data_IF_022730693775
#
_entry.id   IF_022730693775
#
_cell.length_a   1.000
_cell.length_b   1.000
_cell.length_c   1.000
_cell.angle_alpha   90.00
_cell.angle_beta   90.00
_cell.angle_gamma   90.00
#
_symmetry.space_group_name_H-M   'P 1'
#
loop_
_entity.id
_entity.type
_entity.pdbx_description
1 polymer ?
#
# COMPACT_ATOMS: atom_id res chain seq x y z
N UNK A 1 -32.98 29.73 -33.48
CA UNK A 1 -32.21 29.81 -32.46
C UNK A 1 -32.30 28.60 -31.14
N UNK A 2 -32.06 27.95 -31.01
CA UNK A 2 -32.68 26.74 -30.63
C UNK A 2 -32.80 27.48 -28.37
N UNK A 3 -33.95 27.91 -28.02
CA UNK A 3 -33.72 28.12 -26.47
C UNK A 3 -33.25 27.04 -25.62
N UNK A 4 -32.06 27.08 -25.32
CA UNK A 4 -31.40 25.87 -24.55
C UNK A 4 -31.93 26.53 -22.80
N UNK A 5 -33.23 25.65 -22.42
CA UNK A 5 -33.33 25.90 -21.11
C UNK A 5 -32.36 25.10 -20.16
N UNK A 6 -31.47 25.42 -18.72
CA UNK A 6 -30.48 24.57 -18.14
C UNK A 6 -31.23 23.75 -16.99
N UNK A 7 -32.89 23.90 -16.96
CA UNK A 7 -33.46 23.63 -16.29
C UNK A 7 -34.38 22.53 -16.70
N UNK A 8 -34.13 21.88 -17.77
CA UNK A 8 -35.09 20.81 -18.27
C UNK A 8 -34.07 19.44 -18.48
N UNK A 9 -32.56 20.28 -18.25
CA UNK A 9 -31.08 18.97 -18.57
C UNK A 9 -31.52 18.26 -17.18
N UNK A 10 -31.70 16.50 -17.40
CA UNK A 10 -31.33 15.92 -16.21
C UNK A 10 -30.41 15.54 -15.94
N UNK A 11 -29.56 16.28 -14.77
CA UNK A 11 -28.54 16.36 -14.34
C UNK A 11 -28.41 14.83 -14.01
N UNK A 12 -29.33 14.56 -12.79
CA UNK A 12 -29.10 12.83 -12.54
C UNK A 12 -28.94 11.96 -13.28
N UNK A 13 -29.69 11.70 -14.61
CA UNK A 13 -28.90 11.05 -15.92
C UNK A 13 -27.56 11.23 -16.38
N UNK A 14 -26.98 12.45 -16.45
CA UNK A 14 -25.70 12.91 -16.93
C UNK A 14 -24.98 12.65 -16.00
N UNK A 15 -25.22 12.82 -14.45
CA UNK A 15 -23.92 12.32 -13.77
C UNK A 15 -24.06 10.54 -13.97
N UNK A 16 -25.00 9.92 -14.26
CA UNK A 16 -24.99 8.85 -14.59
C UNK A 16 -24.14 7.97 -16.13
N UNK A 17 -23.35 9.48 -16.34
CA UNK A 17 -22.74 8.85 -18.02
C UNK A 17 -21.29 8.69 -17.25
N UNK A 18 -20.77 7.71 -17.93
CA UNK A 18 -19.16 7.81 -17.64
C UNK A 18 -18.38 8.74 -18.48
N UNK A 19 -18.82 9.13 -19.73
CA UNK A 19 -18.08 9.81 -20.12
C UNK A 19 -18.08 11.63 -19.37
N UNK A 20 -19.23 11.83 -19.48
CA UNK A 20 -19.42 12.70 -18.37
C UNK A 20 -18.68 12.79 -17.36
N UNK A 21 -18.82 11.89 -16.33
CA UNK A 21 -18.12 12.27 -15.30
C UNK A 21 -16.62 11.93 -15.23
N UNK A 22 -16.08 11.31 -16.70
CA UNK A 22 -14.61 11.33 -16.72
C UNK A 22 -13.77 12.80 -16.53
N UNK A 23 -14.80 13.87 -16.62
CA UNK A 23 -14.51 15.25 -17.17
C UNK A 23 -14.28 16.16 -16.17
N UNK A 24 -15.17 15.73 -15.08
CA UNK A 24 -15.48 16.56 -13.87
C UNK A 24 -13.88 15.62 -13.32
N UNK A 25 -13.18 16.69 -12.45
CA UNK A 25 -12.05 16.84 -11.40
C UNK A 25 -12.80 16.24 -9.93
N UNK A 26 -12.17 15.48 -9.07
CA UNK A 26 -12.52 15.04 -8.19
C UNK A 26 -13.43 16.45 -7.23
N UNK A 27 -12.37 17.44 -7.34
CA UNK A 27 -13.54 18.67 -6.47
C UNK A 27 -14.78 19.07 -7.11
N UNK A 28 -14.75 19.05 -8.49
CA UNK A 28 -16.56 19.24 -8.79
C UNK A 28 -17.10 18.09 -8.42
N UNK A 29 -16.82 16.50 -8.47
CA UNK A 29 -17.59 15.66 -8.15
C UNK A 29 -18.12 15.72 -6.86
N UNK A 30 -17.23 16.37 -5.93
CA UNK A 30 -17.56 16.70 -4.57
C UNK A 30 -18.36 17.74 -4.48
N UNK A 31 -18.42 18.58 -5.06
CA UNK A 31 -19.55 20.20 -5.22
C UNK A 31 -20.65 19.08 -5.96
N UNK A 32 -20.77 18.37 -6.36
CA UNK A 32 -22.15 18.29 -7.34
C UNK A 32 -22.69 16.83 -6.26
N UNK A 33 -22.14 16.79 -5.86
CA UNK A 33 -22.18 15.70 -4.42
C UNK A 33 -23.28 16.77 -3.50
N UNK A 34 -23.28 17.46 -3.26
CA UNK A 34 -23.51 18.70 -2.43
C UNK A 34 -25.06 19.42 -2.84
N UNK A 35 -25.35 18.91 -4.11
CA UNK A 35 -26.37 19.98 -4.88
C UNK A 35 -27.79 19.17 -4.59
N UNK A 36 -27.53 17.48 -4.37
CA UNK A 36 -28.66 16.93 -3.63
C UNK A 36 -28.57 15.93 -3.47
N UNK A 37 -29.47 15.54 -2.50
CA UNK A 37 -29.62 13.82 -1.82
C UNK A 37 -29.09 12.33 -3.12
N UNK A 38 -29.61 12.40 -4.36
CA UNK A 38 -29.44 11.47 -5.77
C UNK A 38 -27.98 11.87 -6.15
N UNK A 39 -27.31 12.79 -6.26
CA UNK A 39 -26.40 13.19 -6.95
C UNK A 39 -25.09 12.81 -5.99
N UNK A 40 -25.46 13.01 -4.65
CA UNK A 40 -24.39 12.23 -3.61
C UNK A 40 -24.87 10.75 -3.46
N UNK A 41 -25.77 9.93 -3.55
CA UNK A 41 -25.69 9.02 -3.67
C UNK A 41 -24.84 8.02 -4.90
N UNK A 42 -25.21 8.52 -6.17
CA UNK A 42 -24.31 7.97 -7.17
C UNK A 42 -23.03 8.43 -6.99
N UNK A 43 -22.67 9.80 -6.65
CA UNK A 43 -21.27 10.20 -6.73
C UNK A 43 -20.37 9.76 -5.63
N UNK A 44 -21.33 9.09 -4.13
CA UNK A 44 -20.05 8.60 -3.30
C UNK A 44 -19.24 7.27 -3.52
N UNK A 45 -20.20 6.36 -4.35
CA UNK A 45 -19.04 5.38 -5.04
C UNK A 45 -17.66 5.48 -5.41
N UNK A 46 -17.56 6.80 -6.27
CA UNK A 46 -16.85 7.35 -6.97
C UNK A 46 -15.71 7.80 -6.48
N UNK A 47 -16.19 9.25 -5.62
CA UNK A 47 -15.41 9.79 -4.37
C UNK A 47 -14.85 9.46 -3.54
N UNK A 48 -15.11 8.41 -2.98
CA UNK A 48 -14.23 7.20 -1.88
C UNK A 48 -13.89 6.01 -2.16
N UNK A 49 -13.88 5.83 -4.04
CA UNK A 49 -13.05 4.61 -4.46
C UNK A 49 -11.84 4.56 -3.90
N UNK A 50 -11.04 5.66 -3.61
CA UNK A 50 -9.68 5.94 -3.60
C UNK A 50 -10.05 6.91 -2.36
N UNK A 51 -8.83 6.12 -1.51
CA UNK A 51 -8.83 6.99 -0.06
C UNK A 51 -6.96 6.88 -0.22
N UNK A 52 -6.75 8.46 0.31
CA UNK A 52 -5.29 8.87 0.24
C UNK A 52 -5.06 9.02 1.78
N UNK A 53 -4.40 8.47 2.88
CA UNK A 53 -4.09 9.07 4.10
C UNK A 53 -2.69 9.63 3.83
N UNK A 54 -2.46 11.02 4.36
CA UNK A 54 -1.26 11.79 4.36
C UNK A 54 -1.75 12.45 5.87
N UNK A 55 -0.69 12.85 6.24
CA UNK A 55 -0.76 13.32 7.13
C UNK A 55 -0.26 15.21 6.89
N UNK A 56 -1.46 15.96 7.48
CA UNK A 56 -0.64 17.20 7.52
C UNK A 56 0.55 18.04 8.01
N UNK A 57 1.75 18.02 6.80
CA UNK A 57 3.08 18.63 7.68
C UNK A 57 2.54 19.11 9.23
N UNK A 58 2.07 20.39 8.86
CA UNK A 58 1.92 20.94 9.79
C UNK A 58 1.62 20.78 11.30
N UNK A 59 0.95 19.52 11.51
CA UNK A 59 0.47 18.37 12.54
C UNK A 59 1.30 17.96 13.23
N UNK A 60 2.27 17.35 12.43
CA UNK A 60 3.59 16.57 12.36
C UNK A 60 4.61 17.07 13.72
N UNK A 61 4.92 18.19 13.55
CA UNK A 61 5.75 19.09 14.31
C UNK A 61 5.22 19.32 15.92
N UNK A 62 3.90 19.35 16.07
CA UNK A 62 3.39 19.51 17.27
C UNK A 62 3.17 18.16 18.12
N UNK A 63 3.02 17.41 17.19
CA UNK A 63 3.22 15.91 17.84
C UNK A 63 4.09 15.04 17.97
N UNK A 64 5.35 15.84 17.71
CA UNK A 64 6.44 14.83 17.98
C UNK A 64 7.21 15.60 19.91
N UNK A 65 6.30 16.38 20.25
CA UNK A 65 6.22 17.38 21.47
C UNK A 65 5.00 16.51 22.48
N UNK A 66 4.57 15.54 21.91
CA UNK A 66 3.49 15.07 22.94
C UNK A 66 4.34 13.35 23.21
N UNK A 67 5.07 13.91 24.59
CA UNK A 67 5.19 13.13 25.71
C UNK A 67 3.82 11.68 25.71
N UNK A 68 4.42 10.20 25.83
CA UNK A 68 3.57 8.98 25.60
C UNK A 68 2.77 8.99 26.99
N UNK A 69 2.12 9.96 27.22
CA UNK A 69 0.98 9.83 28.63
C UNK A 69 -0.36 9.77 28.32
N UNK A 70 -1.00 9.24 27.21
CA UNK A 70 -2.30 8.73 26.84
C UNK A 70 -2.17 7.65 25.83
N UNK A 71 -2.28 6.09 26.13
CA UNK A 71 -2.88 5.54 25.62
C UNK A 71 -4.07 5.29 25.69
N UNK A 72 -4.69 5.50 26.54
CA UNK A 72 -6.45 5.90 26.34
C UNK A 72 -6.63 6.55 25.38
N UNK A 73 -5.87 7.29 24.43
CA UNK A 73 -5.98 8.02 23.05
C UNK A 73 -6.04 7.24 21.97
N UNK A 74 -5.56 6.24 21.87
CA UNK A 74 -5.26 5.65 20.24
C UNK A 74 -6.32 5.00 20.08
N UNK A 75 -6.76 4.24 21.36
CA UNK A 75 -8.01 3.11 21.49
C UNK A 75 -9.51 3.95 20.50
N UNK A 76 -9.75 5.45 21.20
CA UNK A 76 -10.23 6.55 20.84
C UNK A 76 -10.72 6.77 19.38
N UNK A 77 -8.87 7.44 18.95
CA UNK A 77 -8.64 7.43 17.88
C UNK A 77 -8.86 6.44 16.71
N UNK A 78 -9.12 5.17 17.20
CA UNK A 78 -9.41 4.09 16.26
C UNK A 78 -10.46 3.63 15.81
N UNK A 79 -11.36 4.13 17.13
CA UNK A 79 -12.79 4.11 17.34
C UNK A 79 -13.16 4.97 16.46
N UNK A 80 -12.87 6.24 16.53
CA UNK A 80 -12.87 7.77 15.91
C UNK A 80 -13.08 6.98 13.85
N UNK A 81 -12.21 6.64 14.04
CA UNK A 81 -11.54 6.80 12.63
C UNK A 81 -12.26 5.66 11.42
N UNK A 82 -12.36 4.11 12.37
CA UNK A 82 -13.67 3.29 12.24
C UNK A 82 -15.00 3.68 12.02
N UNK A 83 -15.70 4.64 12.88
CA UNK A 83 -17.09 5.38 12.74
C UNK A 83 -16.94 6.34 11.98
N UNK A 84 -15.85 7.10 11.26
CA UNK A 84 -16.19 7.84 10.06
C UNK A 84 -15.99 6.98 9.23
N UNK A 85 -15.06 6.07 8.75
CA UNK A 85 -14.90 5.05 7.82
C UNK A 85 -16.46 4.03 7.31
N UNK A 86 -16.98 3.79 8.72
CA UNK A 86 -18.13 3.09 8.43
C UNK A 86 -19.18 3.31 7.26
N UNK A 87 -19.27 4.58 7.10
CA UNK A 87 -20.51 4.76 6.04
C UNK A 87 -19.47 4.77 4.62
N UNK A 88 -18.32 4.23 4.26
CA UNK A 88 -17.79 4.12 3.04
C UNK A 88 -16.90 3.36 3.12
N UNK A 89 -16.89 2.47 3.97
CA UNK A 89 -15.81 1.48 3.77
C UNK A 89 -16.02 0.32 2.38
N UNK A 90 -17.40 0.53 1.99
CA UNK A 90 -17.71 -1.04 0.90
C UNK A 90 -16.99 -0.63 -0.22
N UNK A 91 -16.93 1.08 -0.30
CA UNK A 91 -16.60 1.54 -1.95
C UNK A 91 -15.10 1.82 -2.15
N UNK A 92 -14.60 1.92 -0.64
CA UNK A 92 -13.07 1.69 -0.80
C UNK A 92 -12.40 0.53 -1.56
N UNK A 93 -11.57 0.75 -2.96
CA UNK A 93 -10.89 -0.46 -3.09
C UNK A 93 -9.19 0.10 -3.50
N UNK A 94 -9.26 1.12 -3.51
CA UNK A 94 -7.88 1.84 -3.45
C UNK A 94 -7.37 2.22 -2.37
N UNK A 95 -6.07 2.10 -1.42
CA UNK A 95 -5.88 2.49 0.05
C UNK A 95 -4.34 3.04 -0.63
N UNK A 96 -3.89 4.43 -0.11
CA UNK A 96 -2.85 5.17 -0.25
C UNK A 96 -2.36 5.78 1.05
N UNK A 97 -1.30 4.98 1.30
CA UNK A 97 -0.64 5.80 3.01
C UNK A 97 0.61 6.16 2.32
N UNK A 98 0.55 7.32 2.53
CA UNK A 98 1.67 8.49 2.63
C UNK A 98 2.74 8.73 3.64
N UNK A 99 3.75 9.27 3.80
CA UNK A 99 4.79 9.93 4.14
C UNK A 99 3.83 10.35 5.69
N UNK A 100 4.85 10.25 6.59
CA UNK A 100 3.96 10.80 8.18
C UNK A 100 2.55 10.29 8.78
N UNK A 101 2.38 9.83 7.18
CA UNK A 101 0.48 8.81 8.48
C UNK A 101 1.74 7.82 9.77
N UNK A 102 1.13 8.51 10.83
CA UNK A 102 0.91 7.46 11.94
C UNK A 102 0.62 6.25 11.76
N UNK A 103 1.08 5.16 11.15
CA UNK A 103 0.46 3.87 11.19
C UNK A 103 0.33 2.90 12.38
N UNK A 104 -0.20 3.59 13.66
CA UNK A 104 -0.17 2.99 14.84
C UNK A 104 -1.75 3.12 14.83
N UNK A 105 -2.27 4.39 14.27
CA UNK A 105 -3.45 4.67 14.24
C UNK A 105 -4.32 4.10 13.62
N UNK A 106 -3.65 3.14 12.67
CA UNK A 106 -4.29 2.64 11.34
C UNK A 106 -4.97 1.22 12.56
N UNK A 107 -6.70 0.81 12.71
CA UNK A 107 -6.38 -0.55 13.01
C UNK A 107 -6.32 -1.43 12.00
N UNK A 108 -6.42 -2.70 11.89
CA UNK A 108 -6.02 -3.33 11.65
C UNK A 108 -7.01 -3.44 9.86
N UNK A 109 -6.51 -2.84 8.60
CA UNK A 109 -7.13 -2.44 7.44
C UNK A 109 -8.06 -2.95 6.76
N UNK A 110 -8.03 -5.07 6.98
CA UNK A 110 -9.26 -6.05 6.60
C UNK A 110 -10.64 -5.48 7.12
N UNK A 111 -10.61 -4.94 8.43
CA UNK A 111 -11.69 -4.88 9.04
C UNK A 111 -12.83 -3.45 8.87
N UNK A 112 -11.75 -2.19 8.32
CA UNK A 112 -11.95 -0.88 7.76
C UNK A 112 -12.52 -1.07 6.58
N UNK A 113 -11.60 -1.73 5.68
CA UNK A 113 -11.53 -1.87 4.19
C UNK A 113 -11.94 -3.06 3.59
N UNK A 114 -13.06 -3.70 3.86
CA UNK A 114 -12.63 -5.22 3.50
C UNK A 114 -12.72 -5.71 1.90
N UNK A 115 -13.21 -4.70 1.22
CA UNK A 115 -13.02 -4.46 -0.37
C UNK A 115 -11.64 -3.76 -1.07
N UNK A 116 -10.98 -3.64 -0.72
CA UNK A 116 -9.49 -3.76 -0.96
C UNK A 116 -8.84 -4.22 -2.24
N UNK A 117 -8.92 -3.65 -3.15
CA UNK A 117 -8.31 -4.39 -4.62
C UNK A 117 -6.71 -4.02 -4.34
N UNK A 118 -6.07 -3.03 -3.89
CA UNK A 118 -5.18 -1.92 -4.54
C UNK A 118 -4.51 -1.34 -2.90
N UNK A 119 -3.03 -1.61 -2.11
CA UNK A 119 -2.76 -1.02 -1.20
C UNK A 119 -1.43 0.03 -2.01
N UNK A 120 -1.06 1.12 -1.24
CA UNK A 120 0.13 1.52 -1.18
C UNK A 120 0.85 2.30 -0.37
N UNK A 121 2.07 1.80 0.11
CA UNK A 121 2.30 2.73 1.26
C UNK A 121 3.80 2.95 1.06
N UNK A 122 3.84 4.29 1.00
CA UNK A 122 5.42 5.21 0.89
C UNK A 122 6.03 5.81 2.74
N UNK A 123 7.22 5.50 2.25
CA UNK A 123 7.98 6.36 3.57
C UNK A 123 7.21 5.98 4.82
N UNK A 124 7.59 4.91 5.01
CA UNK A 124 6.73 4.94 6.57
C UNK A 124 7.56 3.78 7.43
N UNK A 125 7.46 3.59 8.31
CA UNK A 125 8.05 2.33 9.77
C UNK A 125 7.29 1.93 9.86
N UNK A 126 6.83 0.56 9.90
CA UNK A 126 5.83 -0.57 9.93
C UNK A 126 6.12 -1.88 11.19
N UNK A 127 5.28 -2.11 11.76
CA UNK A 127 5.52 -2.98 12.68
C UNK A 127 5.52 -4.49 11.37
N UNK A 128 6.09 -5.66 11.87
CA UNK A 128 5.86 -6.63 10.68
C UNK A 128 4.29 -7.61 11.33
N UNK A 129 4.16 -7.84 12.37
CA UNK A 129 3.19 -8.44 12.48
C UNK A 129 2.09 -7.24 12.46
N UNK A 130 2.19 -6.39 12.25
CA UNK A 130 0.69 -5.40 11.89
C UNK A 130 0.67 -5.63 10.76
N UNK A 131 1.47 -5.73 9.64
CA UNK A 131 1.48 -6.09 8.50
C UNK A 131 0.55 -7.30 7.99
N UNK A 132 1.21 -8.43 9.24
CA UNK A 132 0.78 -9.98 8.46
C UNK A 132 -0.45 -10.33 8.74
N UNK A 133 -1.24 -9.82 10.10
CA UNK A 133 -2.50 -9.76 10.72
C UNK A 133 -3.75 -8.69 9.66
N UNK A 134 -2.92 -8.14 8.97
CA UNK A 134 -3.87 -6.90 8.15
C UNK A 134 -3.98 -7.43 6.59
N UNK A 135 -2.64 -8.40 6.08
CA UNK A 135 -2.53 -8.18 4.63
C UNK A 135 -2.84 -9.93 4.53
N UNK A 136 -2.32 -10.91 5.07
CA UNK A 136 -3.21 -12.22 5.11
C UNK A 136 -4.92 -12.31 4.71
N UNK A 137 -5.85 -11.20 4.91
CA UNK A 137 -6.55 -11.52 5.51
C UNK A 137 -7.88 -10.29 4.49
N UNK A 138 -6.65 -9.60 3.31
CA UNK A 138 -7.49 -8.70 2.58
C UNK A 138 -7.86 -10.01 1.42
N UNK A 139 -8.86 -10.97 1.24
CA UNK A 139 -8.93 -11.96 0.11
C UNK A 139 -9.34 -11.30 -1.18
N UNK A 140 -9.74 -10.10 -1.46
CA UNK A 140 -9.71 -9.10 -2.65
C UNK A 140 -8.60 -8.48 -3.07
N UNK A 141 -7.47 -8.63 -2.12
CA UNK A 141 -5.99 -7.75 -2.66
C UNK A 141 -5.34 -8.45 -4.17
N UNK A 142 -5.03 -7.20 -4.92
CA UNK A 142 -4.64 -7.51 -6.15
C UNK A 142 -3.40 -6.64 -6.51
N UNK A 143 -3.38 -5.61 -5.86
CA UNK A 143 -2.15 -4.85 -5.59
C UNK A 143 -1.42 -4.27 -4.80
N UNK A 144 -0.08 -4.46 -4.12
CA UNK A 144 0.49 -4.21 -3.14
C UNK A 144 1.60 -3.53 -3.26
N UNK A 145 2.11 -2.28 -3.45
CA UNK A 145 3.34 -1.29 -3.83
C UNK A 145 3.75 -0.54 -2.24
N UNK A 146 4.73 -1.17 -1.74
CA UNK A 146 5.62 -0.88 -1.06
C UNK A 146 6.92 0.04 -1.39
N UNK A 147 6.74 1.32 -0.65
CA UNK A 147 7.97 2.50 -1.53
C UNK A 147 8.83 2.75 -0.25
N UNK A 148 9.76 2.59 -0.09
CA UNK A 148 10.81 3.54 1.23
C UNK A 148 9.98 2.94 2.16
N UNK A 149 9.57 1.74 2.29
CA UNK A 149 9.07 0.78 3.83
C UNK A 149 9.97 0.37 4.91
N UNK A 150 10.55 0.61 5.84
CA UNK A 150 11.41 -0.05 6.88
C UNK A 150 10.13 -0.88 7.75
N UNK A 151 9.94 -2.06 7.66
CA UNK A 151 9.45 -3.08 8.57
C UNK A 151 10.37 -3.54 10.09
N UNK A 152 9.67 -3.15 10.46
CA UNK A 152 10.24 -3.25 12.29
C UNK A 152 9.99 -4.80 13.13
N UNK A 153 10.83 -5.57 12.99
CA UNK A 153 10.78 -6.52 13.95
C UNK A 153 11.50 -6.38 15.15
N UNK A 154 10.67 -6.35 16.18
CA UNK A 154 11.21 -6.83 17.74
C UNK A 154 11.79 -8.00 18.18
N UNK A 155 12.14 -8.34 19.59
CA UNK A 155 12.78 -9.17 20.47
C UNK A 155 11.74 -9.97 20.89
N UNK A 156 10.79 -9.16 21.06
CA UNK A 156 9.55 -9.75 21.75
C UNK A 156 8.65 -11.03 21.13
N UNK A 157 8.66 -10.47 19.30
CA UNK A 157 7.82 -11.27 18.95
C UNK A 157 8.46 -12.41 18.57
N UNK A 158 8.36 -13.52 19.30
CA UNK A 158 8.04 -14.37 19.73
C UNK A 158 8.26 -15.56 18.68
N UNK A 159 7.54 -14.83 17.49
CA UNK A 159 7.76 -15.68 16.01
C UNK A 159 8.87 -15.50 15.46
N UNK A 160 9.32 -17.21 14.67
CA UNK A 160 10.29 -17.43 13.68
C UNK A 160 9.95 -15.98 12.83
N UNK A 161 10.82 -15.61 11.73
CA UNK A 161 10.12 -14.71 10.58
C UNK A 161 9.47 -15.55 9.61
N UNK A 162 8.04 -16.25 10.12
CA UNK A 162 7.45 -16.77 9.64
C UNK A 162 7.03 -16.08 8.54
N UNK A 163 7.19 -15.55 7.27
CA UNK A 163 7.17 -15.19 6.04
C UNK A 163 5.55 -14.19 6.02
N UNK A 164 5.75 -12.87 6.12
CA UNK A 164 4.62 -12.46 5.43
C UNK A 164 3.70 -13.13 4.40
N UNK A 165 2.78 -13.46 5.36
CA UNK A 165 1.73 -14.15 4.26
C UNK A 165 1.25 -12.80 3.53
N UNK A 166 0.78 -13.10 2.07
CA UNK A 166 -0.12 -12.19 0.90
C UNK A 166 -0.93 -13.26 0.78
N UNK A 167 -2.27 -12.50 0.63
CA UNK A 167 -3.40 -13.22 0.41
C UNK A 167 -3.12 -14.08 -1.33
N UNK A 168 -3.72 -15.08 -2.07
CA UNK A 168 -3.38 -15.49 -3.04
C UNK A 168 -3.78 -14.60 -4.03
N UNK A 169 -4.89 -14.14 -3.87
CA UNK A 169 -5.50 -13.12 -5.07
C UNK A 169 -4.69 -11.92 -5.54
N UNK A 170 -3.62 -11.83 -4.86
CA UNK A 170 -2.29 -10.99 -5.42
C UNK A 170 -1.80 -11.39 -6.67
N UNK A 171 -2.08 -10.16 -7.42
CA UNK A 171 -1.19 -10.22 -9.10
C UNK A 171 -0.11 -9.30 -9.59
N UNK A 172 -0.12 -8.84 -8.29
CA UNK A 172 1.15 -7.50 -8.64
C UNK A 172 1.96 -7.02 -6.78
N UNK A 173 3.00 -7.30 -7.29
CA UNK A 173 3.95 -6.79 -5.82
C UNK A 173 4.74 -6.08 -6.21
N UNK A 174 4.91 -4.54 -5.70
CA UNK A 174 6.18 -4.26 -5.93
C UNK A 174 6.44 -3.59 -4.37
N UNK A 175 8.25 -3.63 -4.83
CA UNK A 175 8.74 -3.34 -3.21
C UNK A 175 9.86 -2.29 -3.71
N UNK A 176 10.06 -1.14 -3.56
CA UNK A 176 10.52 -0.27 -3.87
C UNK A 176 11.49 0.28 -2.72
N UNK A 177 13.03 -0.19 -2.38
CA UNK A 177 13.53 0.34 -1.28
C UNK A 177 13.59 0.19 -0.02
N UNK A 178 12.97 -0.82 -0.12
CA UNK A 178 12.28 -1.65 1.54
C UNK A 178 13.52 -2.19 2.32
N UNK A 179 13.20 -2.25 3.83
CA UNK A 179 13.79 -2.95 4.46
C UNK A 179 13.31 -3.43 5.31
N UNK A 180 13.53 -4.79 6.14
CA UNK A 180 13.14 -5.43 7.38
C UNK A 180 14.66 -4.91 8.44
N UNK A 181 14.09 -4.21 9.47
CA UNK A 181 15.49 -4.18 10.70
C UNK A 181 14.84 -5.50 11.83
N UNK A 182 15.85 -5.95 12.32
CA UNK A 182 15.48 -6.91 13.48
C UNK A 182 15.98 -5.48 14.59
N UNK A 183 15.27 -5.89 15.25
CA UNK A 183 15.62 -4.65 16.12
C UNK A 183 15.95 -4.87 17.91
N UNK A 184 16.91 -4.36 18.47
CA UNK A 184 17.74 -4.88 19.95
C UNK A 184 16.21 -4.92 20.67
N UNK A 185 15.49 -3.70 20.54
CA UNK A 185 14.20 -3.41 21.64
C UNK A 185 13.06 -4.41 21.83
N UNK A 186 13.14 -4.47 22.95
CA UNK A 186 12.03 -5.86 23.38
C UNK A 186 10.32 -5.27 23.04
N UNK A 187 10.16 -3.46 23.01
CA UNK A 187 9.03 -3.10 22.44
C UNK A 187 8.86 -2.02 21.78
N UNK A 188 7.76 -1.36 20.93
CA UNK A 188 7.80 -0.39 20.07
C UNK A 188 7.95 1.21 21.05
N UNK A 189 8.47 1.71 20.74
CA UNK A 189 8.24 3.59 21.76
C UNK A 189 7.19 3.65 21.45
N UNK A 190 6.18 3.53 20.34
CA UNK A 190 5.29 4.16 19.47
C UNK A 190 5.29 5.41 19.57
N UNK A 191 6.58 5.90 18.56
CA UNK A 191 7.09 7.50 18.18
C UNK A 191 7.18 7.63 17.14
N UNK A 192 6.07 8.34 16.38
CA UNK A 192 6.50 8.26 14.94
C UNK A 192 7.37 8.61 14.03
N UNK A 193 8.42 9.32 14.76
CA UNK A 193 9.77 9.89 14.31
C UNK A 193 10.89 9.17 14.92
N UNK A 194 10.72 8.25 15.63
CA UNK A 194 11.80 7.48 16.51
C UNK A 194 12.84 6.87 15.27
N UNK A 195 14.00 7.00 14.69
CA UNK A 195 15.17 6.11 14.65
C UNK A 195 15.43 5.25 14.50
N UNK A 196 14.45 3.85 14.49
CA UNK A 196 14.77 2.68 14.88
C UNK A 196 16.43 1.70 14.36
N UNK A 197 17.04 2.85 13.58
CA UNK A 197 18.08 2.60 13.33
C UNK A 197 18.93 2.78 14.12
N UNK A 198 19.13 3.14 15.60
CA UNK A 198 20.03 3.44 17.03
C UNK A 198 20.03 2.54 16.97
N UNK A 199 19.34 1.48 16.91
CA UNK A 199 19.14 0.10 18.03
C UNK A 199 18.78 -0.92 16.47
N UNK A 200 19.12 -0.97 15.74
CA UNK A 200 19.22 -2.00 14.71
C UNK A 200 20.30 -3.51 15.08
N UNK A 201 20.03 -4.33 15.47
CA UNK A 201 20.73 -5.85 15.20
C UNK A 201 21.54 -6.11 14.01
N UNK A 202 20.16 -6.13 13.11
CA UNK A 202 20.38 -5.80 11.62
C UNK A 202 19.18 -5.15 10.61
N UNK A 203 19.94 -4.85 9.29
CA UNK A 203 19.11 -4.16 8.11
C UNK A 203 19.70 -5.11 7.02
N UNK A 204 18.19 -5.67 6.28
CA UNK A 204 18.43 -6.44 5.21
C UNK A 204 17.35 -5.77 4.35
N UNK A 205 16.89 -6.02 2.81
CA UNK A 205 16.53 -5.55 2.18
C UNK A 205 15.70 -6.59 1.92
N UNK A 206 14.11 -6.11 2.06
CA UNK A 206 13.10 -6.91 2.19
C UNK A 206 12.35 -7.00 0.57
N UNK A 207 12.79 -8.48 -0.11
CA UNK A 207 12.35 -8.88 -1.36
C UNK A 207 11.27 -10.10 -1.47
N UNK A 208 11.16 -10.38 -0.52
CA UNK A 208 10.41 -11.43 -0.66
C UNK A 208 10.37 -12.16 -1.37
N UNK A 209 11.57 -12.59 -2.34
CA UNK A 209 12.56 -13.70 -3.41
C UNK A 209 12.21 -14.86 -2.85
N UNK A 210 11.65 -15.23 -2.04
CA UNK A 210 11.65 -16.83 -1.05
C UNK A 210 10.34 -17.63 -1.12
N UNK A 211 9.38 -16.41 -1.48
CA UNK A 211 7.84 -16.84 -1.69
C UNK A 211 7.83 -17.65 -3.31
N UNK A 212 6.57 -18.48 -2.87
CA UNK A 212 5.31 -18.86 -4.03
C UNK A 212 4.44 -18.31 -3.98
N UNK A 213 4.44 -17.13 -5.16
CA UNK A 213 3.18 -16.44 -5.31
C UNK A 213 2.17 -16.97 -6.33
N UNK A 214 0.95 -17.92 -5.79
CA UNK A 214 0.56 -19.13 -6.80
C UNK A 214 0.04 -18.30 -8.28
N UNK A 215 -0.84 -16.57 -7.97
CA UNK A 215 -1.26 -15.98 -9.01
C UNK A 215 -0.29 -14.27 -9.49
N UNK A 216 0.83 -14.37 -9.01
CA UNK A 216 2.20 -13.30 -9.68
C UNK A 216 1.78 -13.13 -11.01
N UNK A 217 1.22 -11.90 -11.30
CA UNK A 217 1.76 -11.73 -12.64
C UNK A 217 2.94 -10.52 -13.04
N UNK A 218 3.33 -9.33 -12.23
CA UNK A 218 3.61 -8.79 -12.25
C UNK A 218 4.41 -8.18 -10.63
N UNK A 219 5.69 -8.33 -10.84
CA UNK A 219 6.38 -8.10 -9.87
C UNK A 219 7.62 -6.86 -9.72
N UNK A 220 7.53 -6.10 -8.95
CA UNK A 220 9.04 -5.21 -9.38
C UNK A 220 9.39 -5.15 -8.18
N UNK A 221 11.00 -5.03 -7.59
CA UNK A 221 12.13 -4.92 -7.01
C UNK A 221 13.04 -3.86 -7.19
N UNK A 222 13.25 -2.54 -6.34
CA UNK A 222 14.36 -1.79 -6.35
C UNK A 222 15.42 -1.89 -5.41
N UNK A 223 16.25 -1.45 -5.64
CA UNK A 223 18.11 -1.62 -4.56
C UNK A 223 18.45 -2.83 -4.34
N UNK A 224 18.43 -3.84 -5.25
CA UNK A 224 18.77 -5.09 -4.46
C UNK A 224 19.94 -5.29 -5.21
N UNK A 225 21.19 -6.30 -4.41
CA UNK A 225 22.26 -5.96 -5.01
C UNK A 225 23.13 -7.69 -5.10
N UNK A 226 24.19 -7.92 -6.05
CA UNK A 226 24.28 -9.29 -6.71
C UNK A 226 24.47 -10.27 -5.97
N UNK A 227 25.06 -10.60 -4.67
CA UNK A 227 25.14 -11.36 -3.55
C UNK A 227 23.49 -12.19 -3.59
N UNK A 228 22.40 -11.60 -4.19
CA UNK A 228 20.97 -12.16 -3.96
C UNK A 228 20.69 -13.00 -5.35
N UNK A 229 21.41 -12.74 -6.36
CA UNK A 229 21.29 -13.03 -7.76
C UNK A 229 20.85 -14.76 -8.07
N UNK A 230 21.24 -15.93 -7.31
CA UNK A 230 20.27 -16.75 -6.80
C UNK A 230 19.03 -17.17 -6.56
N UNK A 231 18.39 -15.96 -5.38
CA UNK A 231 17.01 -15.85 -5.22
C UNK A 231 16.40 -15.55 -6.55
N UNK A 232 16.48 -14.45 -7.09
CA UNK A 232 15.94 -14.12 -7.80
C UNK A 232 15.78 -15.37 -9.06
N UNK A 233 16.75 -16.19 -9.95
CA UNK A 233 16.36 -16.65 -10.43
C UNK A 233 15.27 -17.91 -9.70
N UNK A 234 15.28 -18.36 -8.58
CA UNK A 234 14.72 -19.31 -7.89
C UNK A 234 13.30 -18.72 -7.65
N UNK A 235 12.93 -17.14 -7.86
CA UNK A 235 11.91 -16.78 -7.55
C UNK A 235 11.23 -16.85 -8.86
N UNK A 236 11.71 -16.72 -10.01
CA UNK A 236 11.19 -17.19 -11.42
C UNK A 236 10.82 -18.46 -11.76
N UNK A 237 11.93 -19.58 -11.28
CA UNK A 237 10.81 -20.44 -11.45
C UNK A 237 9.91 -21.15 -10.66
N UNK A 238 10.27 -20.36 -9.11
CA UNK A 238 8.52 -20.98 -8.33
C UNK A 238 7.08 -20.26 -8.97
N UNK A 239 7.69 -19.12 -9.66
CA UNK A 239 6.53 -18.19 -9.87
C UNK A 239 6.14 -18.48 -11.49
N UNK A 240 5.45 -19.23 -11.75
CA UNK A 240 5.42 -19.63 -13.25
C UNK A 240 4.09 -19.00 -13.89
N UNK A 241 3.29 -18.50 -13.24
CA UNK A 241 2.62 -17.51 -13.43
C UNK A 241 3.27 -15.55 -13.91
N UNK A 242 4.09 -15.68 -13.48
CA UNK A 242 5.02 -14.08 -13.60
C UNK A 242 5.10 -13.81 -15.14
N UNK A 243 4.66 -12.68 -15.38
CA UNK A 243 4.69 -12.35 -17.06
C UNK A 243 5.82 -11.14 -16.99
N UNK A 244 5.79 -10.09 -15.92
CA UNK A 244 6.66 -8.87 -16.03
C UNK A 244 7.48 -8.62 -15.01
N UNK A 245 8.85 -8.60 -15.19
CA UNK A 245 9.74 -8.32 -13.77
C UNK A 245 10.33 -7.16 -14.06
N UNK A 246 10.47 -6.33 -12.84
CA UNK A 246 11.02 -5.13 -12.55
C UNK A 246 12.00 -4.84 -12.12
N UNK A 247 13.21 -4.53 -12.43
CA UNK A 247 14.56 -4.58 -11.79
C UNK A 247 14.91 -3.40 -11.78
N UNK A 248 14.97 -2.20 -10.77
CA UNK A 248 15.60 -0.92 -10.44
C UNK A 248 16.50 -0.57 -9.65
N UNK A 249 17.70 -0.13 -9.74
CA UNK A 249 18.92 -0.09 -9.14
C UNK A 249 19.30 -1.16 -8.54
N UNK A 250 19.28 -2.23 -9.63
CA UNK A 250 20.02 -3.80 -8.99
C UNK A 250 21.18 -3.82 -9.89
N UNK A 251 21.81 -4.26 -8.65
CA UNK A 251 23.62 -4.76 -9.12
C UNK A 251 23.45 -6.11 -9.87
N UNK A 252 23.80 -6.57 -11.17
CA UNK A 252 23.27 -8.07 -11.77
C UNK A 252 24.20 -8.60 -12.11
N UNK A 253 25.03 -9.62 -11.72
CA UNK A 253 26.20 -10.36 -13.07
C UNK A 253 26.29 -11.05 -13.71
N UNK A 254 26.79 -11.01 -14.63
CA UNK A 254 26.90 -11.40 -15.94
C UNK A 254 25.69 -12.94 -15.93
N UNK A 255 25.99 -14.06 -15.18
CA UNK A 255 25.26 -15.26 -15.12
C UNK A 255 23.46 -14.69 -15.31
N UNK A 256 23.45 -13.49 -14.49
CA UNK A 256 21.61 -13.29 -14.37
C UNK A 256 21.58 -12.81 -15.45
N UNK A 257 22.57 -11.62 -16.59
CA UNK A 257 22.38 -11.34 -17.45
C UNK A 257 21.90 -12.00 -18.45
N UNK A 258 22.81 -13.54 -18.76
CA UNK A 258 22.43 -14.26 -19.51
C UNK A 258 21.27 -15.22 -19.13
N UNK A 259 20.86 -15.70 -17.80
CA UNK A 259 19.80 -15.65 -17.55
C UNK A 259 18.32 -15.05 -18.12
N UNK A 260 18.27 -14.01 -17.49
CA UNK A 260 17.35 -12.84 -18.32
C UNK A 260 17.44 -12.72 -19.45
N UNK A 261 18.27 -12.99 -20.58
CA UNK A 261 18.18 -13.32 -21.95
C UNK A 261 17.49 -14.25 -22.23
N UNK A 262 17.50 -15.55 -21.46
CA UNK A 262 17.30 -17.20 -21.73
C UNK A 262 16.16 -17.17 -21.35
N UNK A 263 14.95 -16.42 -20.35
CA UNK A 263 14.06 -16.37 -20.51
C UNK A 263 13.04 -14.73 -20.66
N UNK A 264 13.44 -14.10 -21.30
CA UNK A 264 12.80 -13.36 -22.04
C UNK A 264 11.65 -13.35 -22.47
N UNK A 265 11.38 -14.87 -23.80
CA UNK A 265 10.19 -15.53 -23.81
C UNK A 265 9.51 -15.76 -23.05
N UNK A 266 9.90 -15.75 -21.88
CA UNK A 266 8.39 -16.37 -20.80
C UNK A 266 8.32 -14.94 -20.39
N UNK A 267 9.45 -14.08 -19.60
CA UNK A 267 9.31 -12.86 -18.80
C UNK A 267 9.74 -11.93 -19.25
N UNK A 268 8.74 -10.79 -19.53
CA UNK A 268 9.53 -9.48 -19.73
C UNK A 268 10.21 -8.76 -18.65
N UNK A 269 11.20 -9.11 -18.48
CA UNK A 269 12.46 -7.98 -18.21
C UNK A 269 12.39 -6.50 -18.30
N UNK A 270 12.20 -5.73 -17.28
CA UNK A 270 12.17 -4.48 -17.45
C UNK A 270 13.63 -3.89 -16.28
N UNK A 271 15.05 -3.61 -16.97
CA UNK A 271 15.70 -3.33 -16.13
C UNK A 271 15.81 -1.77 -16.60
N UNK A 272 16.25 -1.09 -14.85
CA UNK A 272 16.28 0.52 -14.59
C UNK A 272 17.37 1.05 -13.83
N UNK A 273 18.48 1.64 -14.63
CA UNK A 273 19.22 1.50 -14.42
C UNK A 273 19.87 3.00 -13.63
N UNK A 274 18.72 3.93 -14.20
CA UNK A 274 18.46 4.86 -13.15
C UNK A 274 19.28 5.69 -11.75
#
# INVERSE_FOLDING_TARGET
MIDFNPHEINWVFILTLKEFRAYLSINEKSEASLLNKTCRIKLTPILFKSINLRLNTIKYNAFNNYSSKVVSSLDQIVLNFEANCSKIKSYVNHLTIDTFFNIYKLPPIHLIFPNLTSIKIMKNSIHLSAIAISFEKLENLKALELENITILNFQSSNGTADMLKLPDSLITLKLKECYIINNSMTNDPYKGAYNYSDEAISKKCFDMMDHYFPNIISYSISGYNSSRNQRLINFVYRNPTLKTMTLTKCTLDPRILDFINEKSSKVNFVIDIS
#
